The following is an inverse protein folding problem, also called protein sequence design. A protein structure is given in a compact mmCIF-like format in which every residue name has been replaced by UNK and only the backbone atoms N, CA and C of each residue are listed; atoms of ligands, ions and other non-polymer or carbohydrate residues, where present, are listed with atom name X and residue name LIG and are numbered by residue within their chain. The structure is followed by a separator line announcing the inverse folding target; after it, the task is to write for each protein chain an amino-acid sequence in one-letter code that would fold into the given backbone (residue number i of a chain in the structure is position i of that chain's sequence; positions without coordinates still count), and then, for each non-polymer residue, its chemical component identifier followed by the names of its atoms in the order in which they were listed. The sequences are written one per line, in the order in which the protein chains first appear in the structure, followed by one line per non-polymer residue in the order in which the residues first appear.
data_IF_767640514128
#
_entry.id   IF_767640514128
#
_cell.length_a   1.000
_cell.length_b   1.000
_cell.length_c   1.000
_cell.angle_alpha   90.00
_cell.angle_beta   90.00
_cell.angle_gamma   90.00
#
_symmetry.space_group_name_H-M   'P 1'
#
loop_
_entity.id
_entity.type
_entity.pdbx_description
1 polymer ?
#
# COMPACT_ATOMS: atom_id res chain seq x y z
N UNK A 1 -14.59 -13.52 2.66
CA UNK A 1 -13.70 -12.27 2.92
C UNK A 1 -14.54 -11.33 2.71
N UNK A 2 -14.53 -10.59 4.09
CA UNK A 2 -15.09 -8.90 3.89
C UNK A 2 -14.20 -8.42 2.83
N UNK A 3 -15.14 -7.75 2.04
CA UNK A 3 -14.46 -6.69 0.87
C UNK A 3 -14.24 -5.17 1.74
N UNK A 4 -13.24 -4.65 1.45
CA UNK A 4 -12.63 -3.28 2.19
C UNK A 4 -13.07 -2.63 0.91
N UNK A 5 -12.87 -1.37 0.68
CA UNK A 5 -12.77 -0.20 0.14
C UNK A 5 -11.47 -0.26 -0.70
N UNK A 6 -10.16 -0.69 -0.08
CA UNK A 6 -8.85 -0.67 -0.04
C UNK A 6 -9.15 -2.11 -1.68
N UNK A 7 -9.58 -3.15 -1.45
CA UNK A 7 -9.48 -4.22 -2.22
C UNK A 7 -9.84 -4.09 -4.02
N UNK A 8 -10.66 -3.01 -3.95
CA UNK A 8 -10.62 -2.52 -5.11
C UNK A 8 -9.06 -1.53 -5.94
N UNK A 9 -8.55 -1.11 -5.26
CA UNK A 9 -7.13 -0.97 -5.85
C UNK A 9 -6.38 -2.03 -6.42
N UNK A 10 -6.70 -2.91 -5.85
CA UNK A 10 -5.83 -4.23 -6.72
C UNK A 10 -6.48 -4.57 -8.04
N UNK A 11 -7.91 -4.49 -8.14
CA UNK A 11 -8.89 -4.76 -9.17
C UNK A 11 -8.67 -3.54 -10.45
N UNK A 12 -7.98 -2.44 -10.22
CA UNK A 12 -7.79 -1.35 -10.73
C UNK A 12 -6.56 -0.99 -11.52
N UNK A 13 -5.82 -1.92 -10.78
CA UNK A 13 -3.96 -1.25 -10.84
C UNK A 13 -3.68 -2.73 -12.29
N UNK A 14 -2.86 -2.28 -12.82
CA UNK A 14 -2.99 -3.13 -14.16
C UNK A 14 -1.69 -3.70 -14.36
N UNK A 15 -0.67 -4.13 -12.94
CA UNK A 15 0.39 -4.67 -12.88
C UNK A 15 -0.12 -6.09 -11.59
N UNK A 16 0.30 -6.72 -10.89
CA UNK A 16 0.63 -7.56 -9.91
C UNK A 16 1.62 -7.16 -9.02
N UNK A 17 2.52 -6.13 -9.21
CA UNK A 17 3.63 -5.37 -8.26
C UNK A 17 3.25 -3.73 -8.34
N UNK A 18 3.27 -3.43 -7.10
CA UNK A 18 3.99 -2.17 -6.75
C UNK A 18 5.40 -1.78 -6.30
N UNK A 19 5.68 -0.78 -7.18
CA UNK A 19 6.82 -0.12 -7.22
C UNK A 19 7.06 0.97 -5.79
N UNK A 20 7.83 0.84 -5.27
CA UNK A 20 7.79 2.21 -4.20
C UNK A 20 8.05 3.31 -4.47
N UNK A 21 8.28 3.74 -5.75
CA UNK A 21 8.35 5.26 -6.56
C UNK A 21 6.72 5.34 -7.01
N UNK A 22 6.03 4.37 -7.28
CA UNK A 22 4.08 4.59 -8.02
C UNK A 22 3.49 4.38 -6.39
N UNK A 23 3.29 4.03 -5.30
CA UNK A 23 3.01 4.04 -4.22
C UNK A 23 2.12 5.13 -3.94
N UNK A 24 2.61 5.85 -4.07
CA UNK A 24 1.80 7.25 -3.98
C UNK A 24 -0.19 7.58 -5.39
N UNK A 25 1.06 6.53 -6.67
CA UNK A 25 0.03 6.59 -7.54
C UNK A 25 -1.00 5.81 -7.36
N UNK A 26 -0.54 4.28 -6.94
CA UNK A 26 -1.40 3.45 -6.49
C UNK A 26 -2.53 3.19 -6.31
N UNK A 27 -2.00 4.18 -4.50
CA UNK A 27 -2.57 4.72 -3.18
C UNK A 27 -3.90 5.90 -3.51
N UNK A 28 -3.73 6.56 -4.64
CA UNK A 28 -4.24 7.92 -4.48
C UNK A 28 -3.91 9.14 -4.14
N UNK A 29 -3.07 8.95 -3.49
CA UNK A 29 -2.21 9.80 -2.57
C UNK A 29 -1.96 9.97 -1.40
N UNK A 30 -2.56 8.49 -0.33
CA UNK A 30 -2.32 8.24 0.83
C UNK A 30 -1.17 8.19 1.77
N UNK A 31 -0.11 7.61 0.77
CA UNK A 31 1.14 6.87 1.08
C UNK A 31 2.16 7.09 0.11
N UNK A 32 3.28 7.91 0.27
CA UNK A 32 4.35 8.44 -0.08
C UNK A 32 5.72 7.02 -0.20
N UNK A 33 6.23 7.35 -1.30
CA UNK A 33 7.85 6.57 -1.15
C UNK A 33 8.50 6.98 -0.18
N UNK A 34 8.98 8.05 0.13
CA UNK A 34 9.54 8.60 1.39
C UNK A 34 9.40 7.78 2.52
N UNK A 35 8.05 7.49 2.94
CA UNK A 35 7.44 7.27 4.15
C UNK A 35 7.54 5.79 4.30
N UNK A 36 7.74 4.63 3.09
CA UNK A 36 8.01 3.52 2.79
C UNK A 36 9.18 3.12 2.71
N UNK A 37 10.07 4.08 2.74
CA UNK A 37 11.73 3.54 2.25
C UNK A 37 11.71 3.99 4.16
N UNK A 38 11.62 4.85 4.84
CA UNK A 38 11.71 4.42 6.18
C UNK A 38 11.14 3.59 7.14
N UNK A 39 9.71 2.83 6.52
CA UNK A 39 9.20 2.28 7.35
C UNK A 39 9.93 0.82 6.71
N UNK A 40 10.36 0.30 5.09
CA UNK A 40 11.41 -0.30 4.70
C UNK A 40 12.78 -0.68 5.81
N UNK A 41 13.13 0.61 6.36
CA UNK A 41 14.29 0.60 7.16
C UNK A 41 13.96 0.01 8.24
N UNK A 42 12.87 0.52 8.68
CA UNK A 42 12.46 0.01 10.30
C UNK A 42 12.09 -1.70 9.99
N UNK A 43 12.11 -2.63 9.14
CA UNK A 43 10.76 -3.73 8.94
C UNK A 43 9.75 -3.60 9.26
N UNK A 44 9.12 -2.85 9.07
CA UNK A 44 7.66 -2.56 9.00
C UNK A 44 6.85 -1.71 8.26
N UNK A 45 7.84 -1.75 6.82
CA UNK A 45 7.18 -1.75 5.15
C UNK A 45 5.93 -2.83 4.88
N UNK A 46 5.60 -3.09 3.88
CA UNK A 46 4.27 -4.16 3.06
C UNK A 46 5.73 -5.14 2.83
N UNK A 47 5.20 -6.42 3.40
CA UNK A 47 5.37 -7.38 3.39
C UNK A 47 5.79 -7.90 1.79
N UNK A 48 7.26 -9.16 1.78
CA UNK A 48 7.15 -9.53 0.47
C UNK A 48 7.87 -8.79 -0.68
N UNK A 49 8.81 -8.15 -0.10
CA UNK A 49 9.34 -7.25 -0.71
C UNK A 49 10.60 -7.37 -1.86
N UNK A 50 10.58 -7.10 -3.06
CA UNK A 50 11.67 -7.41 -3.55
C UNK A 50 12.97 -6.22 -4.21
N UNK A 51 13.55 -6.37 -4.58
CA UNK A 51 14.59 -5.43 -5.29
C UNK A 51 14.78 -5.86 -6.75
N UNK A 52 14.43 -5.20 -7.67
CA UNK A 52 14.68 -5.48 -8.95
C UNK A 52 16.09 -4.13 -9.55
N UNK A 53 17.05 -4.44 -9.34
CA UNK A 53 17.93 -3.60 -9.78
C UNK A 53 17.79 -2.01 -8.42
N UNK A 54 17.50 -1.21 -8.58
CA UNK A 54 17.88 0.18 -8.26
C UNK A 54 16.89 0.55 -7.53
N UNK A 55 15.26 -0.66 -7.45
CA UNK A 55 13.92 -0.15 -7.40
C UNK A 55 13.30 -1.24 -6.47
N UNK A 56 12.76 -1.24 -5.44
CA UNK A 56 11.89 -1.63 -4.20
C UNK A 56 10.36 -1.65 -5.12
N UNK A 57 9.38 -2.98 -5.07
CA UNK A 57 8.39 -2.95 -5.48
C UNK A 57 7.44 -3.96 -4.33
N UNK A 58 6.62 -4.08 -4.14
CA UNK A 58 5.35 -4.86 -3.17
C UNK A 58 4.74 -6.15 -4.09
N UNK A 59 4.43 -7.05 -3.94
CA UNK A 59 3.23 -7.55 -4.51
C UNK A 59 1.84 -6.63 -4.06
N UNK A 60 0.86 -6.69 -4.69
CA UNK A 60 -0.28 -5.89 -4.90
C UNK A 60 -0.89 -6.30 -3.20
N UNK A 61 -1.47 -7.49 -3.26
CA UNK A 61 -1.63 -8.21 -2.16
C UNK A 61 -1.29 -7.74 -0.72
N UNK A 62 -0.01 -7.65 -0.57
CA UNK A 62 0.93 -7.23 0.30
C UNK A 62 0.80 -5.87 0.70
N UNK A 63 0.61 -5.07 -0.34
CA UNK A 63 0.39 -3.82 -0.17
C UNK A 63 -0.83 -3.23 0.47
N UNK A 64 -1.92 -3.90 -0.21
CA UNK A 64 -3.45 -3.56 0.58
C UNK A 64 -3.66 -4.00 1.46
N UNK A 65 -2.96 -5.27 2.17
CA UNK A 65 -3.07 -6.05 3.58
C UNK A 65 -2.10 -4.72 4.24
N UNK A 66 -1.53 -4.34 4.18
CA UNK A 66 -0.34 -3.28 4.81
C UNK A 66 -1.02 -1.64 5.24
N UNK A 67 -1.97 -1.13 3.60
CA UNK A 67 -2.76 0.02 3.81
C UNK A 67 -4.30 -0.16 4.89
N UNK A 68 -5.01 -1.55 4.36
CA UNK A 68 -6.02 -2.17 5.69
C UNK A 68 -5.64 -1.97 6.66
N UNK A 69 -4.41 -2.36 7.19
CA UNK A 69 -4.14 -2.73 8.64
C UNK A 69 -3.13 -0.84 9.18
N UNK A 70 -3.67 0.00 8.59
CA UNK A 70 -3.60 1.06 8.79
C UNK A 70 -4.51 2.21 8.91
N UNK A 71 -5.40 1.78 7.89
CA UNK A 71 -6.76 2.07 7.84
C UNK A 71 -7.71 1.99 9.14
N UNK A 72 -8.84 3.60 9.12
CA UNK A 72 -9.56 3.28 10.63
C UNK A 72 -10.86 4.15 10.46
N UNK A 73 -12.34 3.09 10.04
CA UNK A 73 -12.85 3.90 9.77
C UNK A 73 -13.70 5.14 10.53
N UNK A 74 -13.28 6.39 9.77
CA UNK A 74 -14.26 7.54 10.51
C UNK A 74 -15.70 7.47 11.47
N UNK A 75 -15.89 7.55 12.42
CA UNK A 75 -17.47 7.37 12.59
C UNK A 75 -17.83 9.30 12.51
N UNK A 76 -19.44 8.96 12.01
CA UNK A 76 -20.27 9.99 11.47
C UNK A 76 -20.50 10.79 12.74
N UNK A 77 -19.99 12.27 12.87
CA UNK A 77 -19.97 12.84 13.69
C UNK A 77 -21.35 13.53 13.71
N UNK A 78 -22.34 12.82 14.88
CA UNK A 78 -23.76 13.91 14.96
C UNK A 78 -23.58 15.16 15.59
N UNK A 79 -23.91 15.61 14.63
CA UNK A 79 -24.54 17.35 14.75
C UNK A 79 -25.72 17.20 15.65
#
# INVERSE_FOLDING_TARGET
MERTLLSDLAEKWSSTWVTRCEAKKFSGGLIGEKYLANLDSQGKGPAGRIRCGRKIAYPVAEFVKFLEARSEAIPKRNK
#
